data_IF_969591403839
#
_entry.id   IF_969591403839
#
_cell.length_a   1.000
_cell.length_b   1.000
_cell.length_c   1.000
_cell.angle_alpha   90.00
_cell.angle_beta   90.00
_cell.angle_gamma   90.00
#
_symmetry.space_group_name_H-M   'P 1'
#
loop_
_entity.id
_entity.type
_entity.pdbx_description
1 polymer ?
#
# COMPACT_ATOMS: atom_id res chain seq x y z
N UNK A 1 -5.64 2.13 -19.99
CA UNK A 1 -6.63 2.15 -18.65
C UNK A 1 -5.63 2.40 -17.30
N UNK A 2 -5.86 2.99 -16.06
CA UNK A 2 -4.85 2.66 -15.09
C UNK A 2 -5.04 1.67 -14.33
N UNK A 3 -6.43 1.24 -13.91
CA UNK A 3 -6.55 0.30 -13.19
C UNK A 3 -6.04 -1.45 -13.95
N UNK A 4 -6.38 -1.83 -15.56
CA UNK A 4 -5.25 -2.45 -15.82
C UNK A 4 -3.50 -2.60 -16.23
N UNK A 5 -3.21 -1.10 -16.46
CA UNK A 5 -2.11 -0.59 -16.39
C UNK A 5 -1.04 -1.14 -15.08
N UNK A 6 -1.64 -0.75 -13.79
CA UNK A 6 -1.23 -0.86 -12.46
C UNK A 6 -1.19 -2.31 -12.02
N UNK A 7 -2.46 -2.94 -12.42
CA UNK A 7 -2.91 -4.50 -12.07
C UNK A 7 -1.60 -5.40 -13.39
N UNK A 8 -1.37 -5.12 -14.59
CA UNK A 8 -0.33 -5.71 -15.06
C UNK A 8 1.49 -5.86 -14.83
N UNK A 9 1.32 -4.74 -13.89
CA UNK A 9 3.00 -4.83 -13.32
C UNK A 9 3.16 -5.81 -12.51
N UNK A 10 2.60 -6.27 -11.58
CA UNK A 10 2.82 -7.85 -11.23
C UNK A 10 1.97 -9.07 -11.68
N UNK A 11 1.66 -9.27 -12.68
CA UNK A 11 0.27 -9.69 -12.76
C UNK A 11 1.23 -11.21 -12.71
N UNK A 12 2.18 -11.46 -12.82
CA UNK A 12 3.04 -12.43 -12.97
C UNK A 12 2.81 -12.97 -11.26
N UNK A 13 2.60 -12.34 -10.71
CA UNK A 13 2.78 -12.65 -9.31
C UNK A 13 1.15 -12.69 -8.97
N UNK A 14 -0.14 -12.81 -9.68
CA UNK A 14 -1.01 -13.18 -9.26
C UNK A 14 -2.01 -12.76 -7.95
N UNK A 15 -1.89 -11.52 -7.89
CA UNK A 15 -2.89 -10.70 -6.69
C UNK A 15 -4.10 -11.19 -6.31
N UNK A 16 -4.26 -11.37 -4.78
CA UNK A 16 -5.59 -11.37 -4.63
C UNK A 16 -5.77 -10.31 -3.77
N UNK A 17 -5.39 -9.89 -3.17
CA UNK A 17 -5.64 -8.71 -2.81
C UNK A 17 -5.10 -7.39 -3.08
N UNK A 18 -5.89 -6.48 -3.35
CA UNK A 18 -5.16 -5.19 -3.38
C UNK A 18 -5.17 -4.04 -1.72
N UNK A 19 -4.22 -3.64 -1.39
CA UNK A 19 -4.13 -2.48 -0.99
C UNK A 19 -4.42 -1.14 -1.17
N UNK A 20 -4.67 0.25 -0.35
CA UNK A 20 -4.47 1.18 -1.23
C UNK A 20 -4.21 1.83 0.29
N UNK A 21 -3.60 3.26 0.40
CA UNK A 21 -3.36 4.17 1.60
C UNK A 21 -3.91 5.43 1.10
N UNK A 22 -4.53 5.55 2.44
CA UNK A 22 -5.44 6.92 2.63
C UNK A 22 -4.36 8.27 1.76
N UNK A 23 -4.61 8.80 1.25
CA UNK A 23 -6.43 9.35 -0.07
C UNK A 23 -5.94 8.45 -1.36
N UNK A 24 -4.68 8.89 -1.98
CA UNK A 24 -4.87 8.92 -3.42
C UNK A 24 -4.67 7.25 -3.63
N UNK A 25 -4.36 5.98 -2.67
CA UNK A 25 -4.33 4.62 -2.97
C UNK A 25 -5.66 4.38 -3.02
N UNK A 26 -6.82 5.37 -2.18
CA UNK A 26 -8.03 4.78 -2.41
C UNK A 26 -8.82 5.08 -3.70
N UNK A 27 -8.37 5.69 -4.53
CA UNK A 27 -8.94 5.92 -5.86
C UNK A 27 -8.11 4.65 -6.54
N UNK A 28 -6.74 4.70 -6.81
CA UNK A 28 -6.22 4.18 -7.91
C UNK A 28 -6.47 2.36 -7.32
N UNK A 29 -6.46 2.35 -6.21
CA UNK A 29 -6.58 0.74 -5.31
C UNK A 29 -7.96 0.26 -6.18
N UNK A 30 -9.07 0.19 -5.69
CA UNK A 30 -10.37 -0.07 -6.09
C UNK A 30 -10.69 -0.17 -7.92
N UNK A 31 -10.00 0.43 -8.37
CA UNK A 31 -10.46 0.62 -10.02
C UNK A 31 -9.42 -0.88 -10.65
N UNK A 32 -8.15 -0.84 -9.67
CA UNK A 32 -7.05 -2.09 -9.73
C UNK A 32 -8.01 -2.89 -9.56
N UNK A 33 -8.20 -3.15 -8.56
CA UNK A 33 -8.88 -4.33 -7.58
C UNK A 33 -10.05 -4.87 -8.92
N UNK A 34 -11.31 -4.18 -9.17
CA UNK A 34 -12.17 -4.01 -9.52
C UNK A 34 -11.90 -5.19 -11.07
N UNK A 35 -10.86 -4.25 -11.63
CA UNK A 35 -10.44 -5.08 -12.78
C UNK A 35 -9.95 -6.49 -12.53
N UNK A 36 -8.82 -6.88 -11.47
CA UNK A 36 -8.02 -8.27 -11.67
C UNK A 36 -9.87 -9.05 -11.00
N UNK A 37 -10.96 -8.83 -10.77
CA UNK A 37 -11.78 -9.49 -9.99
C UNK A 37 -11.13 -9.88 -8.59
N UNK A 38 -10.45 -9.25 -7.88
CA UNK A 38 -9.93 -9.45 -6.47
C UNK A 38 -10.57 -8.57 -5.15
N UNK A 39 -10.37 -8.98 -4.38
CA UNK A 39 -10.60 -7.83 -2.83
C UNK A 39 -9.76 -6.30 -2.72
N UNK A 40 -10.59 -5.67 -2.30
CA UNK A 40 -9.79 -4.17 -1.53
C UNK A 40 -9.87 -3.99 -0.53
N UNK A 41 -8.48 -3.56 0.10
CA UNK A 41 -8.53 -3.32 1.97
C UNK A 41 -7.70 -1.50 1.95
N UNK A 42 -8.58 -0.47 1.94
CA UNK A 42 -8.05 0.59 2.81
C UNK A 42 -7.17 0.58 4.21
N UNK A 43 -6.10 1.31 4.05
CA UNK A 43 -5.02 1.43 4.85
C UNK A 43 -4.70 3.19 5.04
N UNK A 44 -5.84 3.27 6.83
CA UNK A 44 -6.13 4.30 6.77
C UNK A 44 -4.71 5.09 7.82
N UNK A 45 -4.97 6.59 7.97
CA UNK A 45 -3.74 7.35 8.79
C UNK A 45 -4.11 7.53 9.68
N UNK A 46 -3.27 7.14 11.32
CA UNK A 46 -4.09 7.13 12.32
C UNK A 46 -3.37 8.54 12.69
N UNK A 47 -4.52 9.30 12.74
CA UNK A 47 -4.59 10.79 12.94
C UNK A 47 -4.93 11.31 14.29
N UNK A 48 -3.79 11.56 15.19
CA UNK A 48 -3.52 11.56 16.33
C UNK A 48 -3.83 13.43 16.52
N UNK A 49 -4.42 14.05 16.27
CA UNK A 49 -5.27 15.15 16.84
C UNK A 49 -6.74 14.63 16.51
N UNK A 50 -7.56 14.49 17.77
CA UNK A 50 -9.37 14.05 17.10
C UNK A 50 -9.24 12.65 17.50
N UNK A 51 -9.21 12.17 18.39
CA UNK A 51 -9.83 10.51 19.05
C UNK A 51 -9.00 9.14 18.17
N UNK A 52 -8.28 8.45 19.01
CA UNK A 52 -7.79 7.48 18.59
C UNK A 52 -9.01 6.87 17.88
N UNK A 53 -8.64 6.02 16.86
CA UNK A 53 -9.45 5.69 15.68
C UNK A 53 -9.49 3.85 16.50
N UNK A 54 -10.21 4.09 17.31
CA UNK A 54 -11.26 2.93 17.93
C UNK A 54 -12.26 2.25 16.50
N UNK A 55 -11.81 2.02 16.03
CA UNK A 55 -12.53 0.67 15.07
C UNK A 55 -13.77 0.54 15.44
N UNK A 56 -14.68 -0.28 15.08
CA UNK A 56 -15.84 -0.93 15.53
C UNK A 56 -15.12 -1.41 16.43
N UNK A 57 -16.07 -1.37 17.87
CA UNK A 57 -15.22 -2.05 19.25
C UNK A 57 -14.99 -3.21 19.32
N UNK A 58 -14.81 -4.13 18.17
CA UNK A 58 -14.88 -5.32 18.76
C UNK A 58 -13.31 -5.89 17.64
N UNK A 59 -12.61 -5.38 16.69
CA UNK A 59 -12.06 -6.15 15.81
C UNK A 59 -10.46 -5.60 16.26
N UNK A 60 -9.46 -5.93 16.49
CA UNK A 60 -8.24 -6.01 16.95
C UNK A 60 -7.67 -5.51 15.54
N UNK A 61 -6.74 -3.85 15.66
CA UNK A 61 -6.37 -3.21 14.71
C UNK A 61 -4.64 -3.65 14.75
N UNK A 62 -4.45 -3.69 13.34
CA UNK A 62 -3.22 -3.26 12.92
C UNK A 62 -2.24 -2.23 13.35
N UNK A 63 -0.93 -2.05 13.06
CA UNK A 63 -0.37 -0.84 13.36
C UNK A 63 0.87 -0.48 12.92
N UNK A 64 1.04 0.05 12.04
CA UNK A 64 2.83 0.38 11.70
C UNK A 64 3.10 1.63 11.66
N UNK A 65 4.15 1.91 12.30
CA UNK A 65 4.57 3.64 12.56
C UNK A 65 5.87 3.90 10.87
N UNK A 66 5.64 4.44 10.37
CA UNK A 66 6.85 4.98 9.44
C UNK A 66 8.26 5.66 10.59
N UNK A 67 9.44 5.52 9.84
CA UNK A 67 10.41 6.71 10.55
C UNK A 67 9.91 7.91 10.10
N UNK A 68 10.61 9.26 10.49
CA UNK A 68 10.12 10.44 10.27
C UNK A 68 10.67 10.88 9.09
N UNK A 69 10.39 10.72 8.31
CA UNK A 69 10.71 11.25 6.88
C UNK A 69 10.58 12.84 6.44
N UNK A 70 9.14 13.07 7.19
CA UNK A 70 9.07 14.65 7.20
C UNK A 70 9.02 15.60 8.47
N UNK A 71 9.14 16.72 8.40
CA UNK A 71 8.97 17.92 9.51
C UNK A 71 7.68 16.99 10.32
N UNK A 72 7.13 16.52 9.85
CA UNK A 72 5.98 16.28 10.89
C UNK A 72 5.72 14.87 11.81
N UNK A 73 6.64 14.36 11.99
CA UNK A 73 7.16 13.37 13.29
C UNK A 73 6.61 12.19 12.76
N UNK A 74 6.87 11.57 11.66
CA UNK A 74 6.65 10.18 11.56
C UNK A 74 4.84 10.22 11.63
N UNK A 75 4.04 8.59 10.48
CA UNK A 75 3.22 8.28 10.27
C UNK A 75 2.36 7.03 10.84
N UNK A 76 1.43 6.92 12.03
CA UNK A 76 1.06 5.78 12.10
C UNK A 76 -0.18 5.29 10.98
N UNK A 77 0.12 3.59 10.46
CA UNK A 77 -0.91 3.55 9.49
C UNK A 77 -1.61 2.41 10.08
N UNK A 78 -3.16 2.51 9.80
CA UNK A 78 -3.70 1.22 11.14
C UNK A 78 -4.77 1.24 9.70
N UNK A 79 -5.12 -0.40 9.92
CA UNK A 79 -6.12 -1.39 9.59
C UNK A 79 -6.83 -2.31 10.52
N UNK A 80 -8.19 -2.47 10.30
CA UNK A 80 -8.73 -3.88 11.10
C UNK A 80 -8.10 -5.07 10.49
N UNK A 81 -7.44 -5.79 11.34
CA UNK A 81 -6.58 -7.00 11.16
C UNK A 81 -7.47 -8.24 10.63
N UNK A 82 -8.74 -8.44 10.87
CA UNK A 82 -9.97 -9.55 10.22
C UNK A 82 -9.57 -9.14 8.58
N UNK A 83 -9.19 -8.37 8.05
CA UNK A 83 -8.97 -7.91 6.28
C UNK A 83 -8.03 -8.37 5.75
N UNK A 84 -7.09 -8.91 6.70
CA UNK A 84 -5.97 -10.19 5.96
C UNK A 84 -6.18 -11.21 6.34
N UNK A 85 -6.27 -12.11 5.56
CA UNK A 85 -6.05 -13.71 5.93
C UNK A 85 -4.91 -14.50 5.64
N UNK A 86 -4.29 -15.38 6.50
CA UNK A 86 -3.64 -16.24 5.79
C UNK A 86 -3.66 -16.29 4.38
N UNK A 87 -2.26 -16.37 3.66
CA UNK A 87 -2.43 -16.96 2.17
C UNK A 87 -3.02 -15.75 1.39
N UNK A 88 -3.30 -14.45 2.05
CA UNK A 88 -4.15 -13.29 0.83
C UNK A 88 -2.58 -13.04 0.30
N UNK A 89 -2.74 -12.79 -1.11
CA UNK A 89 -1.46 -12.24 -2.07
C UNK A 89 -1.41 -11.10 -2.50
N UNK A 90 -0.85 -10.21 -0.91
CA UNK A 90 -1.17 -8.41 -1.04
C UNK A 90 -0.13 -7.68 -1.80
N UNK A 91 -0.91 -7.08 -2.87
CA UNK A 91 -0.35 -5.82 -3.85
C UNK A 91 -0.73 -4.11 -2.81
N UNK A 92 0.53 -3.52 -3.17
CA UNK A 92 -0.17 -2.51 -2.66
C UNK A 92 -0.17 -1.28 -4.14
N UNK A 93 -1.03 -0.63 -4.33
CA UNK A 93 -1.73 0.10 -5.14
C UNK A 93 -1.76 1.70 -4.75
N UNK A 94 -0.85 2.58 -5.27
CA UNK A 94 -1.07 3.77 -5.13
C UNK A 94 -0.14 4.93 -6.47
N UNK A 95 0.05 5.96 -6.13
CA UNK A 95 0.04 6.75 -7.30
C UNK A 95 1.69 7.24 -7.35
N UNK A 96 2.48 7.45 -6.09
CA UNK A 96 3.18 7.42 -5.95
C UNK A 96 4.64 7.42 -5.07
N UNK A 97 5.41 6.96 -5.55
CA UNK A 97 6.67 6.32 -3.91
C UNK A 97 7.69 6.63 -4.28
N UNK A 98 8.34 7.23 -3.09
CA UNK A 98 9.97 7.84 -2.89
C UNK A 98 10.53 7.12 -2.51
N UNK A 99 10.60 7.08 -0.87
CA UNK A 99 11.24 6.44 0.55
C UNK A 99 10.93 5.25 0.24
N UNK A 100 9.73 4.83 0.00
CA UNK A 100 9.13 3.41 0.68
C UNK A 100 8.47 3.06 1.81
N UNK A 101 8.60 4.29 2.91
CA UNK A 101 8.20 3.70 4.74
C UNK A 101 6.98 3.28 4.62
N UNK A 102 5.73 4.28 3.81
CA UNK A 102 4.34 3.67 4.04
C UNK A 102 4.30 2.34 3.48
N UNK A 103 5.01 2.15 2.07
CA UNK A 103 4.76 0.20 1.67
C UNK A 103 5.41 -0.53 2.65
N UNK A 104 6.78 0.27 3.55
CA UNK A 104 7.38 -1.20 4.83
C UNK A 104 6.29 -0.99 5.64
N UNK A 105 5.76 0.00 6.01
CA UNK A 105 5.39 -0.19 7.13
C UNK A 105 3.63 -0.94 6.62
N UNK A 106 3.49 -1.08 5.71
CA UNK A 106 2.02 -1.65 5.10
C UNK A 106 2.75 -3.31 5.07
N UNK A 107 3.74 -3.40 3.97
CA UNK A 107 4.29 -4.73 4.42
C UNK A 107 4.07 -5.79 5.47
N UNK A 108 5.30 -5.11 6.66
CA UNK A 108 5.20 -5.13 8.26
C UNK A 108 3.79 -5.64 8.34
N UNK A 109 2.36 -4.81 8.24
CA UNK A 109 1.55 -5.40 8.45
C UNK A 109 0.85 -6.71 8.22
N UNK A 110 0.64 -6.76 7.01
CA UNK A 110 0.75 -7.93 5.89
C UNK A 110 1.19 -9.08 6.38
N UNK A 111 2.43 -8.63 6.44
CA UNK A 111 3.37 -10.47 7.13
C UNK A 111 2.87 -10.60 8.42
N UNK A 112 2.70 -9.52 10.00
CA UNK A 112 2.38 -10.02 10.78
C UNK A 112 1.02 -10.36 10.50
N UNK A 113 -0.10 -10.46 9.78
CA UNK A 113 -1.21 -11.00 9.80
C UNK A 113 -1.39 -12.03 8.56
N UNK A 114 -0.10 -12.85 8.80
CA UNK A 114 0.23 -13.99 8.30
C UNK A 114 -0.07 -14.35 6.33
N UNK A 115 -0.59 -12.67 5.99
CA UNK A 115 -0.52 -12.36 4.80
C UNK A 115 1.27 -12.03 3.86
N UNK A 116 1.08 -12.44 2.20
CA UNK A 116 2.40 -12.63 2.03
C UNK A 116 2.26 -11.37 0.81
N UNK A 117 3.30 -10.40 0.96
CA UNK A 117 3.33 -9.39 0.30
C UNK A 117 4.22 -9.88 -0.90
N UNK A 118 3.10 -9.19 -2.02
CA UNK A 118 3.88 -9.17 -3.97
C UNK A 118 5.09 -8.23 -3.80
N UNK A 119 4.49 -6.56 -3.62
CA UNK A 119 4.84 -5.72 -4.50
C UNK A 119 4.19 -4.25 -4.32
N UNK A 120 4.51 -3.68 -4.73
CA UNK A 120 4.03 -1.94 -5.09
C UNK A 120 3.81 -1.68 -6.47
N UNK A 121 2.24 -1.64 -6.78
CA UNK A 121 2.25 -1.09 -8.12
C UNK A 121 1.96 0.56 -8.33
N UNK A 122 2.85 1.60 -8.95
CA UNK A 122 2.43 2.94 -8.78
C UNK A 122 2.37 3.65 -10.06
N UNK A 123 1.86 4.48 -10.05
CA UNK A 123 1.56 5.59 -11.27
C UNK A 123 3.38 6.15 -11.84
N UNK A 124 3.80 6.40 -10.74
CA UNK A 124 5.15 6.93 -10.59
C UNK A 124 6.34 6.17 -9.34
N UNK A 125 7.42 6.10 -9.92
CA UNK A 125 8.11 5.33 -9.01
C UNK A 125 9.49 6.10 -9.06
N UNK A 126 9.69 6.81 -8.20
CA UNK A 126 11.00 7.32 -7.65
C UNK A 126 11.73 7.36 -6.51
N UNK A 127 11.56 5.82 -6.50
CA UNK A 127 12.32 4.73 -5.72
C UNK A 127 13.87 4.59 -6.09
N UNK A 128 14.79 4.86 -4.74
CA UNK A 128 16.39 4.79 -4.76
C UNK A 128 16.25 2.99 -5.16
N UNK A 129 17.31 2.55 -6.04
CA UNK A 129 17.28 1.11 -6.36
C UNK A 129 17.14 0.17 -5.17
N UNK A 130 17.41 0.13 -4.10
CA UNK A 130 17.95 -0.80 -3.36
C UNK A 130 16.41 -0.53 -2.77
N UNK A 131 15.45 0.46 -2.47
CA UNK A 131 14.21 0.32 -1.89
C UNK A 131 13.21 -0.27 -3.05
N UNK A 132 13.36 0.04 -4.01
CA UNK A 132 12.66 -0.50 -5.44
C UNK A 132 12.67 -2.12 -5.48
N UNK A 133 13.92 -2.97 -5.20
CA UNK A 133 14.35 -3.96 -5.42
C UNK A 133 13.71 -4.62 -3.73
N UNK A 134 13.67 -4.02 -3.00
CA UNK A 134 13.48 -4.77 -1.32
C UNK A 134 12.14 -4.50 -1.54
N UNK A 135 11.25 -3.68 -1.87
CA UNK A 135 9.85 -3.81 -1.97
C UNK A 135 8.89 -4.47 -3.21
N UNK A 136 9.68 -4.82 -4.55
CA UNK A 136 9.40 -4.74 -5.67
C UNK A 136 8.23 -3.94 -6.16
N UNK A 137 9.03 -2.36 -6.42
CA UNK A 137 8.10 -1.82 -6.65
C UNK A 137 8.42 -1.71 -7.98
N UNK A 138 7.11 -1.27 -9.07
CA UNK A 138 7.14 -1.52 -10.50
C UNK A 138 6.23 -0.33 -10.95
N UNK A 139 6.64 1.20 -11.38
CA UNK A 139 6.19 1.80 -12.00
C UNK A 139 5.40 2.07 -13.27
N UNK A 140 4.23 2.83 -13.54
CA UNK A 140 3.82 2.95 -15.23
C UNK A 140 4.81 4.37 -15.65
N UNK A 141 5.35 4.69 -14.92
CA UNK A 141 6.54 5.45 -15.54
C UNK A 141 7.51 5.42 -14.22
N UNK A 142 8.87 6.20 -14.35
CA UNK A 142 10.15 6.64 -13.39
C UNK A 142 9.95 7.86 -13.42
N UNK A 143 10.65 8.26 -12.13
CA UNK A 143 10.91 10.18 -11.97
C UNK A 143 11.89 10.36 -13.67
N UNK A 144 12.36 10.02 -14.32
CA UNK A 144 13.09 10.55 -15.63
C UNK A 144 12.08 10.29 -15.83
N UNK A 145 11.05 9.92 -16.50
CA UNK A 145 10.00 10.16 -17.48
C UNK A 145 8.96 11.24 -17.58
N UNK A 146 8.99 12.17 -16.33
CA UNK A 146 8.53 13.38 -15.75
C UNK A 146 9.01 14.73 -16.76
N UNK A 147 8.31 15.82 -16.40
CA UNK A 147 8.60 16.71 -17.27
C UNK A 147 9.74 17.50 -16.26
N UNK A 148 10.75 18.29 -16.67
CA UNK A 148 11.52 19.13 -15.48
C UNK A 148 11.03 20.50 -14.83
#
# INVERSE_FOLDING_TARGET
MLGPGLGALHADARPTLIVGIETRGLVLGPITALHLGVGFVEIRKDRRIVGEYRGPAADPLLRAATPPEYQDGGLTLVVPGRLFRPGDRVLLVDEWIETGAQASAVRRMVTEAGAEWIGAAVVVDACAPHVRARLDVRGLLTEDDLPA
#
